data_IF_968365326242
#
_entry.id   IF_968365326242
#
_cell.length_a   1.000
_cell.length_b   1.000
_cell.length_c   1.000
_cell.angle_alpha   90.00
_cell.angle_beta   90.00
_cell.angle_gamma   90.00
#
_symmetry.space_group_name_H-M   'P 1'
#
loop_
_entity.id
_entity.type
_entity.pdbx_description
1 polymer ?
#
# COMPACT_ATOMS: atom_id res chain seq x y z
N UNK A 1 1.94 -4.88 -27.28
CA UNK A 1 0.45 -4.39 -26.91
C UNK A 1 1.20 -2.41 -27.42
N UNK A 2 0.18 -1.83 -27.84
CA UNK A 2 0.42 -0.33 -27.77
C UNK A 2 -0.98 -0.14 -26.98
N UNK A 3 -1.04 0.95 -25.48
CA UNK A 3 -2.21 0.99 -24.79
C UNK A 3 -1.62 2.44 -25.12
N UNK A 4 -2.95 2.77 -25.47
CA UNK A 4 -3.01 4.39 -25.99
C UNK A 4 -4.02 5.04 -24.17
N UNK A 5 -3.18 5.93 -23.90
CA UNK A 5 -4.18 6.46 -21.99
C UNK A 5 -4.13 7.81 -22.91
N UNK A 6 -4.54 8.36 -23.90
CA UNK A 6 -5.13 9.30 -24.16
C UNK A 6 -4.16 11.00 -24.72
N UNK A 7 -3.18 11.08 -23.44
CA UNK A 7 -1.84 11.52 -23.30
C UNK A 7 -0.71 11.02 -23.90
N UNK A 8 -0.76 9.74 -23.30
CA UNK A 8 0.45 8.58 -24.13
C UNK A 8 0.41 7.44 -24.20
N UNK A 9 1.15 6.98 -25.12
CA UNK A 9 1.11 5.51 -25.42
C UNK A 9 2.54 4.32 -25.01
N UNK A 10 1.89 3.55 -24.67
CA UNK A 10 2.85 2.80 -23.65
C UNK A 10 3.03 1.47 -24.55
N UNK A 11 4.07 0.95 -24.88
CA UNK A 11 4.18 -0.04 -25.55
C UNK A 11 4.81 -1.35 -24.55
N UNK A 12 3.68 -2.25 -24.05
CA UNK A 12 4.19 -3.39 -23.38
C UNK A 12 3.74 -4.46 -24.01
N UNK A 13 4.49 -5.92 -23.47
CA UNK A 13 3.84 -7.24 -23.70
C UNK A 13 2.82 -7.65 -23.32
N UNK A 14 1.72 -6.87 -22.20
CA UNK A 14 0.93 -7.72 -21.52
C UNK A 14 -0.37 -6.19 -21.23
N UNK A 15 -2.13 -6.54 -21.63
CA UNK A 15 -2.78 -5.56 -21.08
C UNK A 15 -2.63 -5.40 -19.32
N UNK A 16 -2.74 -4.29 -19.05
CA UNK A 16 -2.80 -4.28 -17.02
C UNK A 16 -3.96 -4.33 -17.47
N UNK A 17 -5.02 -3.94 -17.88
CA UNK A 17 -6.62 -4.10 -17.80
C UNK A 17 -7.23 -5.44 -17.71
N UNK A 18 -5.84 -6.01 -18.32
CA UNK A 18 -6.94 -7.81 -18.75
C UNK A 18 -6.71 -8.44 -16.77
N UNK A 19 -6.26 -8.01 -15.74
CA UNK A 19 -5.77 -8.00 -14.38
C UNK A 19 -6.96 -7.83 -13.65
N UNK A 20 -7.73 -7.97 -14.28
CA UNK A 20 -9.67 -7.43 -13.59
C UNK A 20 -10.26 -8.48 -13.84
N UNK A 21 -10.02 -9.06 -13.10
CA UNK A 21 -10.93 -10.49 -13.23
C UNK A 21 -12.22 -10.32 -12.06
N UNK A 22 -13.36 -9.50 -12.75
CA UNK A 22 -14.41 -9.70 -12.19
C UNK A 22 -15.48 -10.64 -11.92
N UNK A 23 -15.26 -12.00 -12.64
CA UNK A 23 -16.01 -13.04 -12.48
C UNK A 23 -15.58 -14.04 -11.65
N UNK A 24 -14.26 -13.90 -11.23
CA UNK A 24 -14.01 -15.25 -10.05
C UNK A 24 -14.46 -15.34 -8.62
N UNK A 25 -14.55 -16.50 -8.44
CA UNK A 25 -15.43 -16.94 -7.07
C UNK A 25 -14.64 -16.34 -6.13
N UNK A 26 -15.60 -15.18 -5.02
CA UNK A 26 -14.57 -15.20 -3.49
C UNK A 26 -14.72 -15.50 -2.80
N UNK A 27 -13.85 -15.65 -2.15
CA UNK A 27 -13.39 -16.06 -0.73
C UNK A 27 -13.27 -14.79 0.33
N UNK A 28 -13.96 -15.22 1.59
CA UNK A 28 -13.89 -14.32 2.43
C UNK A 28 -11.93 -14.30 3.48
N UNK A 29 -11.69 -13.03 4.01
CA UNK A 29 -10.34 -12.96 4.08
C UNK A 29 -10.78 -12.92 5.41
N UNK A 30 -10.40 -13.97 6.43
CA UNK A 30 -10.56 -14.95 7.49
C UNK A 30 -9.21 -14.24 8.54
N UNK A 31 -7.89 -15.13 8.05
CA UNK A 31 -6.75 -14.99 8.37
C UNK A 31 -6.27 -13.82 8.11
N UNK A 32 -5.70 -12.65 8.99
CA UNK A 32 -5.49 -11.06 8.69
C UNK A 32 -4.79 -10.51 9.74
N UNK A 33 -3.83 -9.94 9.35
CA UNK A 33 -3.08 -9.11 10.58
C UNK A 33 -2.60 -7.66 10.04
N UNK A 34 -2.82 -6.75 10.27
CA UNK A 34 -2.52 -5.90 9.51
C UNK A 34 -1.27 -4.73 10.71
N UNK A 35 -1.06 -4.17 9.18
CA UNK A 35 0.71 -3.16 9.71
C UNK A 35 0.03 -1.47 9.04
N UNK A 36 0.08 -0.86 10.17
CA UNK A 36 -0.34 0.72 10.16
C UNK A 36 1.05 1.37 10.28
N UNK A 37 1.05 2.13 9.14
CA UNK A 37 2.22 3.54 9.02
C UNK A 37 1.53 5.01 9.41
N UNK A 38 1.99 4.77 10.57
CA UNK A 38 1.54 6.30 10.52
C UNK A 38 2.03 7.21 10.68
N UNK A 39 1.77 8.43 9.38
CA UNK A 39 2.86 9.31 9.47
C UNK A 39 2.04 10.55 10.18
N UNK A 40 2.54 11.81 10.78
CA UNK A 40 1.93 13.03 11.07
C UNK A 40 0.78 12.38 12.38
N UNK A 41 0.42 13.85 12.83
CA UNK A 41 -0.55 14.38 13.82
C UNK A 41 -2.04 13.58 13.45
N UNK A 42 -2.04 12.64 13.37
CA UNK A 42 -3.03 12.23 12.69
C UNK A 42 -4.02 10.82 13.97
N UNK A 43 -3.34 11.33 15.02
CA UNK A 43 -4.00 10.68 16.71
C UNK A 43 -5.31 10.08 16.49
N UNK A 44 -6.45 11.30 16.23
CA UNK A 44 -7.74 10.73 16.19
C UNK A 44 -8.26 9.74 14.87
N UNK A 45 -7.59 10.02 13.89
CA UNK A 45 -7.89 9.02 12.73
C UNK A 45 -7.31 7.77 13.00
N UNK A 46 -6.19 7.87 13.68
CA UNK A 46 -5.44 6.37 13.36
C UNK A 46 -6.23 5.81 14.98
N UNK A 47 -6.87 6.12 15.99
CA UNK A 47 -7.69 5.87 17.06
C UNK A 47 -8.44 5.23 16.42
N UNK A 48 -9.49 5.42 15.66
CA UNK A 48 -10.58 5.33 15.07
C UNK A 48 -10.47 4.31 13.59
N UNK A 49 -9.62 4.40 13.28
CA UNK A 49 -9.29 3.25 11.62
C UNK A 49 -8.67 2.05 12.67
N UNK A 50 -8.01 1.84 13.61
CA UNK A 50 -7.79 0.86 14.70
C UNK A 50 -8.87 0.44 15.00
N UNK A 51 -10.03 0.90 15.58
CA UNK A 51 -11.11 1.09 16.23
C UNK A 51 -12.55 0.37 15.08
N UNK A 52 -12.27 0.87 14.05
CA UNK A 52 -13.02 -0.07 13.27
C UNK A 52 -12.46 -0.85 12.28
N UNK A 53 -11.41 -1.58 12.46
CA UNK A 53 -10.75 -2.88 11.80
C UNK A 53 -10.84 -3.39 13.27
N UNK A 54 -10.69 -3.17 14.20
CA UNK A 54 -10.73 -4.54 15.58
C UNK A 54 -12.76 -4.52 15.47
N UNK A 55 -13.72 -3.84 15.14
CA UNK A 55 -14.91 -3.92 15.19
C UNK A 55 -15.17 -5.58 13.64
N UNK A 56 -14.57 -5.04 12.66
CA UNK A 56 -14.69 -6.29 11.54
C UNK A 56 -13.61 -7.54 12.00
N UNK A 57 -12.52 -7.17 12.33
CA UNK A 57 -11.91 -8.32 12.13
C UNK A 57 -11.16 -8.34 13.97
N UNK A 58 -11.84 -9.00 15.14
CA UNK A 58 -11.40 -8.69 16.50
C UNK A 58 -10.47 -9.56 17.22
N UNK A 59 -10.35 -11.09 16.31
CA UNK A 59 -9.07 -11.72 16.78
C UNK A 59 -8.02 -11.35 16.13
N UNK A 60 -7.91 -10.07 14.81
CA UNK A 60 -6.65 -9.64 14.28
C UNK A 60 -5.28 -8.63 14.75
N UNK A 61 -4.03 -9.16 14.69
CA UNK A 61 -3.39 -8.32 15.75
C UNK A 61 -2.70 -7.04 14.32
N UNK A 62 -2.64 -6.17 14.93
CA UNK A 62 -2.12 -5.54 14.71
C UNK A 62 -0.59 -4.59 15.16
N UNK A 63 0.27 -4.47 14.07
CA UNK A 63 1.80 -4.00 14.32
C UNK A 63 1.49 -2.63 13.79
N UNK A 64 1.63 -1.13 14.42
CA UNK A 64 1.43 0.17 14.60
C UNK A 64 2.49 0.49 14.30
N UNK A 65 3.60 1.69 13.71
CA UNK A 65 4.55 2.16 13.10
C UNK A 65 3.97 3.54 13.12
N UNK A 66 5.05 4.48 14.06
CA UNK A 66 5.16 5.93 13.84
C UNK A 66 6.17 6.46 13.35
N UNK A 67 5.67 6.81 12.24
CA UNK A 67 7.19 7.56 11.10
C UNK A 67 7.86 8.70 11.82
N UNK A 68 8.08 8.93 12.82
CA UNK A 68 8.55 10.13 13.63
C UNK A 68 7.72 11.03 13.74
N UNK A 69 6.44 10.40 14.19
CA UNK A 69 5.52 10.98 14.72
C UNK A 69 4.94 10.87 16.26
N UNK A 70 3.81 10.71 16.72
CA UNK A 70 3.13 10.72 17.81
C UNK A 70 3.20 9.51 18.45
N UNK A 71 3.38 9.33 20.13
CA UNK A 71 3.56 8.03 20.50
C UNK A 71 2.07 7.23 20.63
N UNK A 72 2.07 6.24 20.31
CA UNK A 72 0.68 5.49 20.42
C UNK A 72 0.91 4.05 21.25
N UNK A 73 1.77 4.34 22.23
CA UNK A 73 1.89 3.10 23.30
C UNK A 73 1.20 2.66 24.13
N UNK A 74 0.29 4.16 24.42
CA UNK A 74 -1.21 3.71 25.23
C UNK A 74 -2.45 2.98 24.27
N UNK A 75 -2.08 2.38 23.27
CA UNK A 75 -3.06 1.79 22.65
C UNK A 75 -2.23 0.18 22.48
N UNK A 76 -1.11 0.11 23.17
CA UNK A 76 -0.50 -1.24 23.64
C UNK A 76 -1.39 -2.34 24.08
N UNK A 77 -1.97 -3.46 23.55
CA UNK A 77 -2.08 -4.49 24.38
C UNK A 77 -2.24 -5.87 23.50
N UNK A 78 -2.69 -6.64 24.21
CA UNK A 78 -2.12 -8.43 23.49
C UNK A 78 -2.13 -8.72 22.14
N UNK A 79 -2.83 -7.55 21.58
CA UNK A 79 -3.14 -8.14 19.83
C UNK A 79 -2.88 -6.46 19.07
N UNK A 80 -2.09 -5.53 19.77
CA UNK A 80 -1.80 -4.14 19.40
C UNK A 80 -0.30 -3.88 19.40
N UNK A 81 0.79 -4.06 18.84
CA UNK A 81 2.30 -3.81 19.24
C UNK A 81 2.40 -1.93 18.45
N UNK A 82 2.93 -1.20 19.81
CA UNK A 82 3.49 -0.10 18.86
C UNK A 82 4.73 -0.01 18.80
N UNK A 83 5.12 0.60 17.41
CA UNK A 83 6.74 0.87 17.27
C UNK A 83 7.06 2.11 17.39
N UNK A 84 7.76 3.27 17.36
CA UNK A 84 8.37 4.29 17.08
C UNK A 84 9.59 4.22 16.31
N UNK A 85 9.78 4.68 15.04
CA UNK A 85 10.57 4.33 14.39
C UNK A 85 11.10 5.72 14.00
N UNK A 86 12.48 6.24 13.96
CA UNK A 86 12.68 7.50 13.41
C UNK A 86 13.27 7.28 11.90
N UNK A 87 13.31 6.33 11.06
CA UNK A 87 13.51 6.71 9.78
C UNK A 87 12.42 6.30 9.25
N UNK A 88 12.51 7.77 8.72
CA UNK A 88 11.01 7.88 7.99
C UNK A 88 10.96 6.85 6.53
N UNK A 89 10.16 5.98 6.23
CA UNK A 89 9.73 5.39 4.55
C UNK A 89 8.91 6.23 3.81
N UNK A 90 8.62 7.54 4.68
CA UNK A 90 7.88 8.49 3.75
C UNK A 90 8.39 9.84 3.55
N UNK A 91 8.64 10.37 2.70
CA UNK A 91 9.91 11.65 2.45
C UNK A 91 8.52 12.77 2.78
N UNK A 92 7.28 12.16 2.77
CA UNK A 92 6.66 13.43 3.15
C UNK A 92 6.61 14.50 4.54
N UNK A 93 7.50 14.01 5.45
CA UNK A 93 7.54 14.16 6.74
C UNK A 93 7.34 15.42 7.22
N UNK A 94 8.62 16.18 6.62
CA UNK A 94 9.25 17.61 6.42
C UNK A 94 8.22 18.64 5.48
N UNK A 95 6.99 18.53 5.66
CA UNK A 95 6.42 19.21 4.86
C UNK A 95 5.65 20.58 5.80
N UNK A 96 5.45 21.59 5.52
CA UNK A 96 4.90 22.51 6.47
C UNK A 96 4.01 22.55 6.12
N UNK A 97 2.68 23.23 6.91
CA UNK A 97 1.75 22.77 6.63
C UNK A 97 0.96 23.00 5.89
N UNK A 98 1.14 23.80 4.66
CA UNK A 98 0.45 24.21 3.48
C UNK A 98 0.90 23.26 2.02
N UNK A 99 2.19 22.64 2.20
CA UNK A 99 2.83 22.38 0.85
C UNK A 99 2.67 20.58 0.83
N UNK A 100 1.90 20.42 0.12
CA UNK A 100 1.50 18.84 -0.78
C UNK A 100 2.99 18.78 -1.89
N UNK A 101 4.02 18.23 -1.33
CA UNK A 101 4.43 16.73 -2.22
C UNK A 101 5.75 17.72 -2.86
N UNK A 102 6.63 18.25 -1.66
CA UNK A 102 7.86 18.48 -2.93
C UNK A 102 8.13 17.20 -3.56
N UNK A 103 8.10 17.00 -5.07
CA UNK A 103 8.65 16.16 -6.00
C UNK A 103 9.80 15.86 -5.97
N UNK A 104 10.82 16.44 -5.50
CA UNK A 104 11.93 16.27 -5.25
C UNK A 104 12.38 15.27 -3.97
N UNK A 105 11.53 15.39 -2.98
CA UNK A 105 11.60 14.99 -2.02
C UNK A 105 11.00 13.44 -1.70
N UNK A 106 10.00 13.24 -2.69
CA UNK A 106 9.65 11.91 -2.96
C UNK A 106 10.07 10.40 -3.63
N UNK A 107 11.21 10.79 -3.69
CA UNK A 107 11.66 9.58 -4.14
C UNK A 107 11.70 8.29 -3.54
N UNK A 108 11.80 7.33 -3.74
CA UNK A 108 11.50 5.59 -3.44
C UNK A 108 13.64 5.83 -2.45
N UNK A 109 13.63 6.15 -1.35
CA UNK A 109 15.20 5.46 -1.75
C UNK A 109 15.47 4.39 -0.83
N UNK A 110 16.88 4.10 -1.31
CA UNK A 110 16.77 2.95 -0.28
C UNK A 110 16.58 2.69 0.88
N UNK A 111 17.03 3.61 2.06
CA UNK A 111 17.03 3.79 3.14
C UNK A 111 15.65 3.16 3.46
N UNK A 112 14.24 3.98 2.27
CA UNK A 112 13.07 3.89 2.72
C UNK A 112 12.82 2.57 2.60
N UNK A 113 13.24 1.65 1.00
CA UNK A 113 13.05 0.19 1.02
C UNK A 113 13.19 -0.68 2.15
N UNK A 114 14.26 -0.76 2.75
CA UNK A 114 15.16 -1.16 3.74
C UNK A 114 14.13 -1.45 4.87
N UNK A 115 13.49 0.35 5.51
CA UNK A 115 12.66 0.59 6.35
C UNK A 115 11.16 -0.27 6.16
N UNK A 116 10.65 0.14 5.09
CA UNK A 116 9.14 -0.88 4.76
C UNK A 116 10.03 -2.43 4.69
N UNK A 117 10.80 -3.13 4.55
CA UNK A 117 11.01 -4.51 4.65
C UNK A 117 11.37 -5.03 5.86
N UNK A 118 11.92 -4.43 7.01
CA UNK A 118 11.92 -4.38 8.12
C UNK A 118 10.62 -4.02 8.77
N UNK A 119 9.89 -2.85 8.37
CA UNK A 119 8.57 -3.23 9.03
C UNK A 119 7.29 -4.17 8.60
N UNK A 120 7.67 -5.09 7.59
CA UNK A 120 6.64 -5.69 6.83
C UNK A 120 6.87 -7.11 7.47
N UNK A 121 8.54 -7.13 7.49
CA UNK A 121 8.91 -8.59 8.39
C UNK A 121 8.68 -8.51 9.93
N UNK A 122 8.55 -7.51 10.63
CA UNK A 122 8.21 -7.27 11.88
C UNK A 122 6.87 -7.50 12.21
N UNK A 123 5.86 -6.62 11.31
CA UNK A 123 4.61 -6.57 11.20
C UNK A 123 4.61 -7.92 11.28
N UNK A 124 4.52 -9.01 10.38
CA UNK A 124 3.84 -10.19 10.33
C UNK A 124 4.36 -11.13 11.34
N UNK A 125 5.71 -11.17 11.51
CA UNK A 125 5.89 -11.61 12.57
C UNK A 125 5.70 -11.58 14.32
N UNK A 126 5.33 -10.38 14.33
CA UNK A 126 4.15 -9.94 15.51
C UNK A 126 2.53 -10.59 15.19
N UNK A 127 2.68 -10.19 13.95
CA UNK A 127 1.07 -10.77 13.70
C UNK A 127 1.15 -12.22 13.44
N UNK A 128 2.25 -13.34 13.88
CA UNK A 128 2.16 -14.32 13.92
C UNK A 128 2.25 -15.39 12.40
N UNK A 129 2.66 -14.62 11.39
CA UNK A 129 2.49 -15.10 10.02
C UNK A 129 1.40 -15.48 9.64
N UNK A 130 0.60 -14.49 9.52
CA UNK A 130 -1.27 -14.85 9.27
C UNK A 130 -1.56 -14.98 8.06
N UNK A 131 -2.36 -15.58 7.01
CA UNK A 131 -2.08 -15.95 5.83
C UNK A 131 -2.54 -14.72 4.94
N UNK A 132 -3.42 -13.46 5.15
CA UNK A 132 -3.32 -12.41 4.45
C UNK A 132 -2.62 -11.21 5.44
N UNK A 133 -1.95 -10.71 4.31
CA UNK A 133 -1.67 -9.18 6.06
C UNK A 133 -2.11 -7.65 5.05
N UNK A 134 -2.48 -7.00 5.74
CA UNK A 134 -3.27 -5.60 5.11
C UNK A 134 -2.31 -4.59 5.63
N UNK A 135 -1.56 -3.44 4.48
CA UNK A 135 -0.59 -2.72 4.94
C UNK A 135 -1.74 -1.29 4.91
N UNK A 136 -1.68 -0.41 5.30
CA UNK A 136 -2.69 0.61 5.57
C UNK A 136 -2.13 1.71 6.16
N UNK A 137 -2.99 2.79 6.25
CA UNK A 137 -2.75 4.39 6.92
C UNK A 137 -3.95 4.22 7.52
N UNK A 138 -3.58 5.65 8.30
CA UNK A 138 -4.63 6.14 9.15
C UNK A 138 -5.79 6.60 8.40
N UNK A 139 -5.90 7.19 7.81
CA UNK A 139 -6.89 7.35 6.44
C UNK A 139 -7.83 6.29 6.00
N UNK A 140 -7.45 5.24 6.06
CA UNK A 140 -8.40 3.88 5.55
C UNK A 140 -9.43 3.59 6.96
N UNK A 141 -10.57 3.07 6.47
CA UNK A 141 -11.30 2.83 7.39
C UNK A 141 -11.56 0.81 6.63
N UNK A 142 -11.43 -0.11 7.35
CA UNK A 142 -12.27 -1.19 7.54
C UNK A 142 -13.22 -0.72 8.44
N UNK A 143 -14.33 -1.18 7.42
CA UNK A 143 -15.51 -1.16 7.56
C UNK A 143 -16.40 -3.05 7.55
N UNK A 144 -16.07 -3.89 6.68
CA UNK A 144 -16.45 -5.04 6.76
C UNK A 144 -15.23 -5.38 6.20
N UNK A 145 -15.87 -7.26 6.05
CA UNK A 145 -14.79 -8.27 5.79
C UNK A 145 -14.26 -8.26 4.38
N UNK A 146 -13.32 -8.28 4.00
CA UNK A 146 -12.77 -8.02 2.67
C UNK A 146 -12.83 -9.57 1.94
N UNK A 147 -13.06 -9.35 1.10
CA UNK A 147 -13.36 -10.73 0.16
C UNK A 147 -11.99 -10.97 -0.98
N UNK A 148 -11.51 -11.63 -1.58
CA UNK A 148 -10.65 -12.34 -2.56
C UNK A 148 -11.07 -12.90 -3.08
N UNK A 149 -10.65 -13.29 -4.91
CA UNK A 149 -10.50 -13.60 -5.74
C UNK A 149 -10.00 -15.08 -5.60
N UNK A 150 -10.25 -16.67 -6.23
CA UNK A 150 -9.44 -17.27 -5.38
C UNK A 150 -7.88 -17.32 -5.77
N UNK A 151 -7.42 -16.93 -7.12
CA UNK A 151 -6.10 -16.87 -7.84
C UNK A 151 -5.31 -15.55 -7.63
N UNK A 152 -6.42 -14.66 -6.50
CA UNK A 152 -5.64 -13.53 -6.17
C UNK A 152 -4.21 -13.78 -4.91
N UNK A 153 -3.31 -13.01 -4.99
CA UNK A 153 -1.80 -12.92 -4.08
C UNK A 153 -1.90 -11.34 -3.55
N UNK A 154 -2.21 -10.78 -4.22
CA UNK A 154 -2.01 -9.21 -4.00
C UNK A 154 -3.40 -8.46 -4.71
N UNK A 155 -4.22 -7.88 -3.55
CA UNK A 155 -5.24 -6.76 -3.86
C UNK A 155 -5.02 -5.44 -3.95
N UNK A 156 -5.39 -4.86 -5.14
CA UNK A 156 -4.95 -3.53 -5.28
C UNK A 156 -5.86 -2.74 -5.70
N UNK A 157 -6.51 -1.22 -5.39
CA UNK A 157 -7.54 -0.81 -5.53
C UNK A 157 -7.59 0.00 -7.46
N UNK A 158 -8.41 0.13 -7.83
CA UNK A 158 -8.88 0.82 -9.28
C UNK A 158 -8.27 1.84 -9.51
N UNK A 159 -7.34 2.15 -10.03
CA UNK A 159 -6.75 3.44 -10.76
C UNK A 159 -7.01 4.23 -11.64
N UNK A 160 -7.38 5.50 -11.83
CA UNK A 160 -7.57 6.06 -13.10
C UNK A 160 -6.10 6.08 -13.58
N UNK A 161 -6.12 5.44 -14.62
CA UNK A 161 -4.67 6.02 -15.17
C UNK A 161 -4.70 6.90 -15.70
N UNK A 162 -5.76 7.70 -16.15
CA UNK A 162 -5.76 9.35 -16.64
C UNK A 162 -4.62 10.23 -15.72
N UNK A 163 -4.59 9.66 -14.23
CA UNK A 163 -3.45 10.95 -13.80
C UNK A 163 -2.03 10.95 -13.87
N UNK A 164 -1.84 9.73 -14.52
CA UNK A 164 0.02 8.94 -14.89
C UNK A 164 0.29 10.53 -15.50
N UNK A 165 1.49 11.06 -15.14
CA UNK A 165 2.18 11.68 -15.97
C UNK A 165 3.20 10.90 -17.16
N UNK A 166 3.95 11.49 -18.20
CA UNK A 166 4.94 10.65 -18.36
C UNK A 166 5.77 10.43 -17.90
N UNK A 167 6.59 11.46 -16.78
CA UNK A 167 7.32 10.57 -15.73
C UNK A 167 7.25 9.18 -14.87
N UNK A 168 5.60 9.01 -14.86
CA UNK A 168 5.62 7.77 -14.71
C UNK A 168 5.62 6.73 -15.09
N UNK A 169 5.08 6.65 -16.38
CA UNK A 169 5.59 5.95 -17.66
C UNK A 169 7.38 5.71 -17.53
N UNK A 170 7.86 6.31 -17.68
CA UNK A 170 9.27 6.34 -17.48
C UNK A 170 9.68 5.31 -16.27
N UNK A 171 9.51 5.70 -15.46
CA UNK A 171 9.68 5.39 -14.17
C UNK A 171 9.13 3.65 -13.66
N UNK A 172 7.90 3.39 -14.71
CA UNK A 172 7.55 1.85 -14.70
C UNK A 172 8.48 0.85 -15.85
N UNK A 173 9.01 2.10 -17.00
CA UNK A 173 9.87 1.00 -17.92
C UNK A 173 11.15 0.66 -17.59
N UNK A 174 11.48 1.90 -16.81
CA UNK A 174 13.17 2.28 -15.87
C UNK A 174 12.48 0.54 -14.75
N UNK A 175 11.55 0.57 -13.83
CA UNK A 175 11.85 -0.98 -12.89
C UNK A 175 11.58 -1.96 -13.83
N UNK A 176 10.76 -2.35 -15.18
CA UNK A 176 10.58 -3.69 -15.72
C UNK A 176 11.99 -3.64 -15.83
N UNK A 177 12.74 -2.86 -16.86
CA UNK A 177 13.70 -3.11 -17.41
C UNK A 177 14.54 -3.91 -15.83
N UNK A 178 14.78 -3.61 -14.87
CA UNK A 178 15.40 -4.04 -13.84
C UNK A 178 14.91 -5.67 -13.32
N UNK A 179 13.84 -5.29 -13.34
CA UNK A 179 12.39 -6.68 -13.12
C UNK A 179 12.84 -8.30 -13.92
N UNK A 180 12.73 -7.90 -15.43
CA UNK A 180 13.40 -8.59 -16.34
C UNK A 180 14.32 -9.45 -16.38
N UNK A 181 15.82 -8.67 -15.72
CA UNK A 181 17.22 -9.17 -15.18
C UNK A 181 17.14 -10.62 -14.50
N UNK A 182 16.10 -10.55 -13.93
CA UNK A 182 15.51 -11.38 -12.54
C UNK A 182 14.41 -12.86 -13.08
N UNK A 183 14.75 -13.91 -13.13
CA UNK A 183 13.80 -15.10 -13.96
C UNK A 183 12.59 -15.34 -12.34
N UNK A 184 11.36 -15.77 -12.98
CA UNK A 184 10.38 -15.90 -12.28
C UNK A 184 9.85 -14.45 -12.26
N UNK A 185 10.00 -13.19 -12.41
CA UNK A 185 9.06 -12.20 -12.40
C UNK A 185 8.62 -11.49 -13.33
N UNK A 186 7.50 -11.17 -13.08
CA UNK A 186 6.56 -10.36 -13.96
C UNK A 186 6.54 -9.11 -13.92
N UNK A 187 6.20 -8.07 -14.96
CA UNK A 187 6.30 -6.44 -14.97
C UNK A 187 5.53 -5.63 -14.29
N UNK A 188 5.63 -4.77 -13.95
CA UNK A 188 4.70 -4.02 -13.15
C UNK A 188 3.98 -2.73 -13.65
N UNK A 189 2.67 -2.58 -13.87
CA UNK A 189 2.54 -1.56 -14.75
C UNK A 189 1.45 -0.41 -13.96
N UNK A 190 1.32 -0.96 -12.98
CA UNK A 190 0.34 0.72 -12.06
C UNK A 190 1.07 0.51 -10.69
N UNK A 191 0.81 1.80 -9.98
CA UNK A 191 0.98 2.04 -8.44
C UNK A 191 -0.58 0.96 -7.94
N UNK A 192 -0.09 0.09 -7.09
CA UNK A 192 -1.36 -0.23 -5.89
C UNK A 192 -0.91 1.30 -4.83
N UNK A 193 -2.01 1.55 -4.83
CA UNK A 193 -2.46 2.30 -3.43
C UNK A 193 -2.55 1.88 -2.09
N UNK A 194 -2.56 2.08 -1.03
CA UNK A 194 -2.82 2.01 0.34
C UNK A 194 -4.57 2.09 0.37
N UNK A 195 -4.83 1.18 1.03
CA UNK A 195 -4.16 -0.30 1.63
C UNK A 195 -4.07 -1.12 0.73
N UNK A 196 -3.19 -2.18 1.00
CA UNK A 196 -2.50 -3.14 0.40
C UNK A 196 -2.63 -4.54 1.10
N UNK A 197 -3.69 -5.41 0.34
CA UNK A 197 -4.00 -6.65 1.22
C UNK A 197 -2.93 -7.51 0.07
N UNK A 198 -2.13 -8.48 0.85
CA UNK A 198 -1.33 -9.17 -0.12
C UNK A 198 -1.45 -10.61 1.13
N UNK A 199 -1.34 -11.58 0.03
CA UNK A 199 -0.96 -12.87 0.81
C UNK A 199 0.81 -12.65 1.29
N UNK A 200 1.28 -13.43 2.88
CA UNK A 200 1.78 -13.22 3.45
C UNK A 200 3.23 -14.51 2.77
N UNK A 201 3.04 -15.33 2.61
CA UNK A 201 4.13 -15.88 2.11
C UNK A 201 4.30 -15.78 1.05
N UNK A 202 2.96 -15.03 0.21
CA UNK A 202 4.18 -14.63 -1.06
C UNK A 202 4.83 -13.39 -0.88
N UNK A 203 4.78 -12.44 -0.07
CA UNK A 203 5.00 -11.06 -0.02
C UNK A 203 6.41 -11.70 0.97
N UNK A 204 7.16 -13.01 1.61
CA UNK A 204 8.12 -13.27 2.06
C UNK A 204 9.17 -13.62 1.13
N UNK A 205 8.46 -14.53 0.27
CA UNK A 205 9.38 -15.09 -1.19
C UNK A 205 9.47 -13.79 -1.85
N UNK A 206 8.88 -12.94 -2.31
CA UNK A 206 8.98 -11.40 -3.18
C UNK A 206 10.42 -11.00 -2.59
N UNK A 207 10.12 -10.57 -0.80
CA UNK A 207 11.66 -10.02 -0.11
C UNK A 207 12.77 -11.10 -0.24
N UNK A 208 12.39 -12.17 -0.10
CA UNK A 208 13.81 -13.35 -0.50
C UNK A 208 14.36 -12.85 -1.61
N UNK A 209 13.49 -12.76 -2.98
CA UNK A 209 13.79 -12.47 -4.07
C UNK A 209 14.93 -11.39 -4.28
N UNK A 210 14.25 -10.22 -3.62
CA UNK A 210 14.71 -8.79 -3.33
C UNK A 210 16.10 -8.68 -2.89
N UNK A 211 16.16 -9.39 -2.04
CA UNK A 211 17.13 -9.34 -0.82
C UNK A 211 18.52 -10.53 -1.63
N UNK A 212 17.94 -11.67 -2.39
CA UNK A 212 19.02 -12.34 -3.54
C UNK A 212 19.59 -11.28 -4.26
N UNK A 213 18.83 -10.53 -4.96
CA UNK A 213 18.89 -9.96 -6.07
C UNK A 213 18.99 -8.18 -6.19
N UNK A 214 19.79 -7.99 -4.69
CA UNK A 214 20.01 -6.43 -4.07
C UNK A 214 20.77 -5.94 -5.10
N UNK A 215 22.06 -6.42 -5.48
CA UNK A 215 22.69 -5.33 -6.85
C UNK A 215 22.37 -5.54 -8.13
N UNK A 216 21.71 -5.68 -8.60
CA UNK A 216 20.26 -5.26 -9.43
C UNK A 216 18.99 -4.29 -9.00
N UNK A 217 18.25 -4.61 -8.14
CA UNK A 217 17.61 -3.88 -7.45
C UNK A 217 17.96 -2.92 -6.65
N UNK A 218 18.75 -2.37 -5.90
CA UNK A 218 19.43 -1.41 -5.71
C UNK A 218 19.64 -0.25 -6.13
N UNK A 219 19.32 -0.55 -7.67
CA UNK A 219 19.64 0.25 -8.85
C UNK A 219 17.63 0.94 -8.95
N UNK A 220 16.93 0.41 -8.53
CA UNK A 220 14.88 0.58 -8.36
C UNK A 220 15.40 2.53 -7.90
N UNK A 221 15.86 2.59 -6.36
CA UNK A 221 15.61 4.13 -6.05
C UNK A 221 16.07 5.25 -7.06
N UNK A 222 16.65 4.91 -8.17
CA UNK A 222 17.35 5.83 -9.29
C UNK A 222 15.75 5.94 -10.60
N UNK A 223 15.29 4.84 -10.30
CA UNK A 223 14.02 4.96 -11.54
C UNK A 223 12.63 5.34 -10.95
N UNK A 224 12.61 5.50 -9.67
CA UNK A 224 11.75 6.18 -8.79
C UNK A 224 11.37 7.61 -9.20
N UNK A 225 10.84 8.18 -9.97
CA UNK A 225 10.65 9.78 -9.66
C UNK A 225 9.17 10.63 -9.68
N UNK A 226 8.49 9.62 -8.69
CA UNK A 226 6.77 9.79 -7.98
C UNK A 226 6.77 9.50 -6.91
N UNK A 227 6.03 9.88 -6.08
CA UNK A 227 5.78 9.29 -4.60
C UNK A 227 5.20 8.30 -4.18
N UNK A 228 5.55 7.65 -3.12
CA UNK A 228 4.79 6.60 -2.75
C UNK A 228 6.04 5.62 -2.47
N UNK A 229 6.51 5.33 -0.80
CA UNK A 229 7.28 4.18 -1.47
C UNK A 229 6.47 2.93 -1.25
N UNK A 230 5.38 2.71 -0.21
CA UNK A 230 4.63 2.03 -0.17
C UNK A 230 3.50 1.35 -1.27
N UNK A 231 3.23 2.35 -2.18
CA UNK A 231 2.54 1.95 -2.88
C UNK A 231 2.89 1.83 -4.38
N UNK A 232 4.59 1.68 -4.44
CA UNK A 232 4.97 1.04 -5.45
C UNK A 232 5.84 0.20 -5.15
N UNK A 233 6.26 0.00 -4.11
CA UNK A 233 7.32 -1.32 -3.60
C UNK A 233 6.41 -2.28 -3.25
N UNK A 234 5.57 -2.23 -2.90
CA UNK A 234 4.70 -3.92 -2.58
C UNK A 234 4.42 -4.13 -3.59
N UNK A 235 3.70 -3.81 -5.00
CA UNK A 235 3.60 -3.99 -5.69
C UNK A 235 5.03 -5.07 -6.21
N UNK A 236 5.79 -4.34 -6.59
CA UNK A 236 7.03 -4.88 -6.89
C UNK A 236 7.70 -5.99 -6.13
N UNK A 237 7.69 -6.06 -4.89
CA UNK A 237 7.90 -7.48 -3.82
C UNK A 237 6.89 -8.46 -4.64
N UNK A 238 5.79 -8.35 -5.12
CA UNK A 238 5.03 -9.54 -5.37
C UNK A 238 5.34 -9.81 -7.08
N UNK A 239 5.45 -8.69 -7.40
CA UNK A 239 6.28 -9.04 -9.43
C UNK A 239 7.39 -9.99 -8.88
N UNK A 240 8.02 -9.63 -8.18
CA UNK A 240 9.57 -10.77 -7.79
C UNK A 240 9.13 -11.51 -7.64
N UNK A 241 8.06 -12.38 -6.89
CA UNK A 241 7.56 -13.40 -6.33
C UNK A 241 6.62 -13.85 -8.15
N UNK A 242 5.77 -13.31 -8.83
CA UNK A 242 6.00 -13.86 -9.98
C UNK A 242 4.28 -13.93 -9.94
N UNK A 243 3.56 -12.98 -9.11
CA UNK A 243 1.83 -12.74 -8.79
C UNK A 243 1.90 -11.24 -8.77
N UNK A 244 0.82 -10.89 -9.73
CA UNK A 244 0.50 -9.75 -10.52
C UNK A 244 -0.95 -9.32 -9.31
N UNK A 245 -0.58 -8.13 -9.21
CA UNK A 245 -1.66 -7.24 -8.11
C UNK A 245 -3.27 -7.34 -8.94
N UNK A 246 -4.41 -7.84 -8.70
CA UNK A 246 -5.67 -8.05 -9.20
C UNK A 246 -6.66 -7.02 -8.61
N UNK A 247 -7.61 -6.25 -9.12
CA UNK A 247 -8.16 -5.66 -8.83
C UNK A 247 -9.29 -5.74 -8.01
N UNK A 248 -9.44 -4.95 -6.98
CA UNK A 248 -11.07 -5.66 -5.76
C UNK A 248 -12.08 -4.69 -6.07
N UNK A 249 -13.37 -5.16 -6.22
CA UNK A 249 -14.08 -4.04 -6.03
C UNK A 249 -14.57 -3.74 -4.21
N UNK A 250 -13.21 -4.24 -3.51
CA UNK A 250 -13.78 -3.84 -2.20
C UNK A 250 -13.20 -2.91 -1.49
N UNK A 251 -12.69 -2.09 -2.42
CA UNK A 251 -12.08 -0.79 -1.92
C UNK A 251 -13.10 0.41 -2.79
N UNK A 252 -12.99 1.25 -2.02
CA UNK A 252 -13.29 2.79 -2.70
C UNK A 252 -12.31 3.88 -1.95
N UNK A 253 -12.48 4.78 -3.35
CA UNK A 253 -11.67 6.45 -2.75
C UNK A 253 -12.75 7.63 -2.49
N UNK A 254 -12.16 7.86 -1.99
CA UNK A 254 -13.60 8.91 -1.54
C UNK A 254 -12.65 10.70 -2.11
N UNK A 255 -12.24 10.66 -2.65
CA UNK A 255 -11.74 11.50 -2.81
C UNK A 255 -12.42 12.74 -3.29
N UNK A 256 -12.09 13.97 -2.66
CA UNK A 256 -12.85 15.31 -2.68
C UNK A 256 -14.30 14.46 -2.17
N UNK A 257 -15.09 13.74 -1.90
CA UNK A 257 -16.29 14.00 -1.72
C UNK A 257 -16.27 13.05 0.21
N UNK A 258 -16.95 13.81 0.76
CA UNK A 258 -17.70 13.16 2.11
C UNK A 258 -18.69 11.91 1.81
N UNK A 259 -18.88 11.05 0.55
CA UNK A 259 -19.39 9.61 0.68
C UNK A 259 -18.79 8.74 1.49
N UNK A 260 -17.66 8.84 2.10
CA UNK A 260 -16.89 7.84 3.12
C UNK A 260 -18.25 7.35 4.17
N UNK A 261 -19.20 7.84 4.54
CA UNK A 261 -20.23 7.67 5.79
C UNK A 261 -20.94 6.73 4.81
N UNK A 262 -21.25 7.11 3.65
CA UNK A 262 -22.32 6.09 2.77
C UNK A 262 -22.08 5.43 1.90
N UNK A 263 -21.00 4.88 1.75
CA UNK A 263 -20.28 3.88 1.38
C UNK A 263 -20.87 2.72 1.88
N UNK A 264 -21.04 1.75 0.67
CA UNK A 264 -21.12 0.69 1.11
C UNK A 264 -19.97 -0.61 1.11
N UNK A 265 -18.83 0.62 0.31
CA UNK A 265 -17.45 -0.51 0.47
C UNK A 265 -16.92 -1.23 1.65
N UNK A 266 -16.54 -2.62 2.01
CA UNK A 266 -16.19 -2.56 2.75
C UNK A 266 -14.60 -1.91 3.21
N UNK A 267 -14.01 -1.42 2.62
CA UNK A 267 -12.51 -0.45 2.93
C UNK A 267 -12.73 0.72 2.39
N UNK A 268 -12.51 1.70 2.62
CA UNK A 268 -12.79 2.83 2.36
C UNK A 268 -11.65 3.97 2.53
N UNK A 269 -10.92 4.30 1.31
CA UNK A 269 -9.98 5.08 1.87
C UNK A 269 -10.17 6.94 1.21
N UNK A 270 -9.45 7.32 2.63
CA UNK A 270 -9.96 9.28 2.74
C UNK A 270 -8.79 9.76 2.04
N UNK A 271 -8.55 10.76 1.58
CA UNK A 271 -7.27 11.25 1.54
C UNK A 271 -7.26 12.02 2.27
N UNK A 272 -5.80 12.56 2.25
CA UNK A 272 -5.17 13.77 3.82
C UNK A 272 -6.03 15.03 3.63
N UNK A 273 -6.06 15.56 2.63
CA UNK A 273 -6.55 16.71 1.88
C UNK A 273 -8.09 17.08 2.56
N UNK A 274 -8.83 15.81 3.61
CA UNK A 274 -9.71 15.85 4.29
C UNK A 274 -9.35 16.27 5.91
N UNK A 275 -8.49 15.79 6.80
CA UNK A 275 -7.74 16.23 7.57
C UNK A 275 -7.77 17.48 8.51
N UNK A 276 -7.98 18.40 7.77
CA UNK A 276 -8.08 19.33 8.11
C UNK A 276 -9.41 20.10 8.29
N UNK A 277 -10.45 19.54 8.10
CA UNK A 277 -11.92 19.76 7.99
C UNK A 277 -12.02 18.50 9.36
N UNK A 278 -12.43 18.72 10.56
CA UNK A 278 -12.44 18.11 11.25
C UNK A 278 -13.94 17.06 11.87
N UNK A 279 -14.64 17.51 10.61
CA UNK A 279 -16.15 16.83 10.39
C UNK A 279 -15.59 15.09 9.87
N UNK A 280 -14.09 14.81 9.18
CA UNK A 280 -13.51 13.58 8.65
C UNK A 280 -13.95 12.08 9.37
N UNK A 281 -13.62 12.78 10.81
CA UNK A 281 -12.77 11.63 11.63
C UNK A 281 -13.82 11.90 13.30
N UNK A 282 -14.50 13.44 13.33
CA UNK A 282 -15.19 13.21 14.14
C UNK A 282 -14.80 13.78 15.45
N UNK A 283 -13.89 14.45 15.51
CA UNK A 283 -12.94 14.89 16.87
C UNK A 283 -14.05 15.83 17.52
N UNK A 284 -14.92 15.25 17.71
CA UNK A 284 -16.15 15.76 18.81
C UNK A 284 -16.57 14.87 20.45
#
# INVERSE_FOLDING_TARGET
MIIDLGNHTIECDFDPRIQCNNSAEKLPIEDIGFIYNCVFKQRSATIRSIEATREVYPEAKTYLVSDGGLDYSFLEDERLKFSMQEDTVSPIIKINESNYLDPKNQAVTKKGMAATIRRLKEGLEFCEYPEWFCMTEPDVLIRGKVSHPVEAKLLGHRINFAWYTKSWYDGFIGINNLLSQIEGTIPILRWGSVPVIGHSQTLLKGIEVYEKNFDILDKLSEQFHVPGTFDLFLPILFALAGEPEVFSDEYTECLRNPNWKTSSHPVVHQYREFYSNNDYYGDN
#
